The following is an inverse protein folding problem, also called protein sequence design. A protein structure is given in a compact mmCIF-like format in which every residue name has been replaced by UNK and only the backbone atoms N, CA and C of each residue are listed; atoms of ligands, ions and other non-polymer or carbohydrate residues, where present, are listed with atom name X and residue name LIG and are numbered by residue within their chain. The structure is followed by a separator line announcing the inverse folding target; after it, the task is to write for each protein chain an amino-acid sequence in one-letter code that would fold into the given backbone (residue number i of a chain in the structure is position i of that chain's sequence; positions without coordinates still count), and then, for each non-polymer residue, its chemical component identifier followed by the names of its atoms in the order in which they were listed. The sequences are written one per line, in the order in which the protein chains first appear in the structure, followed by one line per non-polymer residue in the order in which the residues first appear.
data_IF_431480905084
#
_entry.id   IF_431480905084
#
_cell.length_a   1.000
_cell.length_b   1.000
_cell.length_c   1.000
_cell.angle_alpha   90.00
_cell.angle_beta   90.00
_cell.angle_gamma   90.00
#
_symmetry.space_group_name_H-M   'P 1'
#
loop_
_entity.id
_entity.type
_entity.pdbx_description
1 polymer ?
#
# COMPACT_ATOMS: atom_id res chain seq x y z
N UNK A 1 1.91 14.52 10.78
CA UNK A 1 1.34 13.14 10.06
C UNK A 1 2.65 12.60 10.13
N UNK A 2 2.52 11.05 10.97
CA UNK A 2 3.72 10.14 10.31
C UNK A 2 3.27 9.08 9.13
N UNK A 3 4.21 9.14 8.11
CA UNK A 3 3.67 8.41 7.06
C UNK A 3 3.66 6.72 7.76
N UNK A 4 4.63 6.41 8.35
CA UNK A 4 4.64 4.73 9.15
C UNK A 4 3.31 4.56 10.04
N UNK A 5 2.37 5.59 10.58
CA UNK A 5 1.45 5.51 11.77
C UNK A 5 0.70 4.59 11.70
N UNK A 6 0.44 3.92 10.42
CA UNK A 6 -0.30 2.27 10.16
C UNK A 6 0.63 1.33 10.49
N UNK A 7 1.77 1.45 10.17
CA UNK A 7 2.75 0.45 9.90
C UNK A 7 3.33 -0.24 11.25
N UNK A 8 3.41 1.18 12.27
CA UNK A 8 3.76 1.30 13.58
C UNK A 8 2.61 0.46 14.45
N UNK A 9 1.34 1.06 14.39
CA UNK A 9 0.28 0.41 14.93
C UNK A 9 0.54 -0.83 14.79
N UNK A 10 0.97 -1.47 13.31
CA UNK A 10 0.28 -2.95 13.34
C UNK A 10 2.00 -4.03 13.73
N UNK A 11 2.86 -3.31 13.64
CA UNK A 11 4.13 -3.75 13.70
C UNK A 11 3.77 -3.85 15.60
N UNK A 12 3.62 -3.38 16.36
CA UNK A 12 3.53 -2.84 17.82
C UNK A 12 2.45 -4.10 18.36
N UNK A 13 1.71 -4.65 17.05
CA UNK A 13 1.05 -5.19 17.85
C UNK A 13 0.98 -6.77 17.38
N UNK A 14 2.06 -7.26 16.92
CA UNK A 14 2.74 -8.42 16.67
C UNK A 14 2.90 -8.58 15.23
N UNK A 15 1.95 -8.13 14.39
CA UNK A 15 2.26 -8.01 12.54
C UNK A 15 3.55 -7.93 11.78
N UNK A 16 4.18 -8.70 11.43
CA UNK A 16 5.74 -8.90 10.89
C UNK A 16 6.12 -8.42 9.55
N UNK A 17 5.45 -8.86 8.82
CA UNK A 17 5.20 -8.80 7.63
C UNK A 17 3.78 -8.13 7.40
N UNK A 18 4.40 -6.52 6.70
CA UNK A 18 3.29 -5.65 6.33
C UNK A 18 3.81 -5.23 4.74
N UNK A 19 2.85 -5.45 3.52
CA UNK A 19 3.11 -4.80 2.66
C UNK A 19 2.40 -3.44 1.96
N UNK A 20 3.17 -2.54 1.71
CA UNK A 20 1.94 -1.41 0.95
C UNK A 20 1.80 -1.93 -0.57
N UNK A 21 0.56 -1.36 -0.81
CA UNK A 21 0.10 -1.86 -2.27
C UNK A 21 -0.72 -0.54 -2.59
N UNK A 22 0.06 -0.35 -4.07
CA UNK A 22 -0.84 0.85 -4.65
C UNK A 22 -1.09 0.22 -6.01
N UNK A 23 -1.81 1.00 -6.68
CA UNK A 23 -2.00 1.11 -8.36
C UNK A 23 -1.96 2.35 -9.30
N UNK A 24 -1.53 2.21 -10.63
CA UNK A 24 -1.30 2.62 -11.35
C UNK A 24 -1.88 2.36 -12.62
N UNK A 25 -3.16 3.15 -13.53
CA UNK A 25 -3.75 3.34 -14.79
C UNK A 25 -4.90 3.56 -14.98
N UNK A 26 -5.46 3.39 -13.54
CA UNK A 26 -7.16 3.86 -13.58
C UNK A 26 -7.62 5.30 -14.22
N UNK A 27 -6.49 6.41 -14.51
CA UNK A 27 -7.55 7.22 -15.42
C UNK A 27 -6.93 7.36 -16.70
N UNK A 28 -6.21 6.63 -17.29
CA UNK A 28 -6.20 6.06 -19.00
C UNK A 28 -7.78 6.13 -19.52
N UNK A 29 -7.37 6.79 -20.74
CA UNK A 29 -8.80 6.47 -21.40
C UNK A 29 -9.11 4.49 -22.13
N UNK A 30 -7.45 4.09 -22.06
CA UNK A 30 -7.29 2.55 -22.28
C UNK A 30 -6.07 2.39 -22.08
N UNK A 31 -6.25 0.82 -22.01
CA UNK A 31 -4.75 0.17 -21.17
C UNK A 31 -5.45 -0.54 -19.93
N UNK A 32 -4.39 -1.02 -19.44
CA UNK A 32 -4.51 -1.97 -17.87
C UNK A 32 -4.25 -1.26 -16.75
N UNK A 33 -4.72 -1.07 -15.93
CA UNK A 33 -5.14 -1.49 -14.71
C UNK A 33 -3.42 -2.03 -13.72
N UNK A 34 -3.02 -1.81 -13.33
CA UNK A 34 -1.85 -2.71 -12.99
C UNK A 34 -1.66 -2.25 -11.33
N UNK A 35 -1.23 -3.20 -10.22
CA UNK A 35 -1.05 -2.93 -8.65
C UNK A 35 0.47 -3.85 -8.17
N UNK A 36 1.25 -3.60 -7.44
CA UNK A 36 1.91 -3.93 -7.12
C UNK A 36 2.18 -3.81 -5.03
N UNK A 37 2.99 -4.80 -4.93
CA UNK A 37 2.67 -4.65 -3.36
C UNK A 37 4.65 -4.93 -3.20
#
# INVERSE_FOLDING_TARGET
MNMLEFEVKHWSSGKEHIAGIDEAGRGPLAGPVVSAA
#
